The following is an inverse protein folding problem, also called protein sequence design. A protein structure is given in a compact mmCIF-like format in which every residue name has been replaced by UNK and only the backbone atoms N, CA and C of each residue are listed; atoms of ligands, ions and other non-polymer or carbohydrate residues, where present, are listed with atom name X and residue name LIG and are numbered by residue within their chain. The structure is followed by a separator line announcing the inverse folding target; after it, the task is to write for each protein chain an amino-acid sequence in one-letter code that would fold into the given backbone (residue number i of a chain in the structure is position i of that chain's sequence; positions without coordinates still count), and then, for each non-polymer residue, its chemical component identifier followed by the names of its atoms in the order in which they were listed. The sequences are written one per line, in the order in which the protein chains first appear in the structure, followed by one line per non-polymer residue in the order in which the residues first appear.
data_IF_346288969712
#
_entry.id   IF_346288969712
#
_cell.length_a   1.000
_cell.length_b   1.000
_cell.length_c   1.000
_cell.angle_alpha   90.00
_cell.angle_beta   90.00
_cell.angle_gamma   90.00
#
_symmetry.space_group_name_H-M   'P 1'
#
loop_
_entity.id
_entity.type
_entity.pdbx_description
1 polymer ?
#
# COMPACT_ATOMS: atom_id res chain seq x y z
N UNK A 1 21.00 -72.28 25.17
CA UNK A 1 21.58 -71.45 25.19
C UNK A 1 21.18 -70.46 23.92
N UNK A 2 21.31 -68.83 24.86
CA UNK A 2 20.49 -67.73 24.24
C UNK A 2 20.97 -66.96 22.99
N UNK A 3 20.77 -66.88 22.33
CA UNK A 3 20.71 -65.79 21.52
C UNK A 3 19.74 -64.88 20.21
N UNK A 4 19.71 -64.10 21.64
CA UNK A 4 19.03 -62.70 21.23
C UNK A 4 19.03 -62.25 19.41
N UNK A 5 18.30 -61.86 19.02
CA UNK A 5 18.33 -60.10 17.81
C UNK A 5 16.82 -59.65 18.18
N UNK A 6 17.07 -58.82 18.73
CA UNK A 6 16.25 -57.29 18.44
C UNK A 6 15.91 -56.71 16.80
N UNK A 7 15.38 -57.34 16.70
CA UNK A 7 15.14 -56.05 14.87
C UNK A 7 14.48 -55.04 15.83
N UNK A 8 15.57 -53.64 15.30
CA UNK A 8 15.39 -52.53 15.62
C UNK A 8 14.38 -52.05 14.56
N UNK A 9 13.47 -51.10 15.45
CA UNK A 9 12.17 -50.47 14.12
C UNK A 9 12.68 -49.34 14.33
N UNK A 10 13.35 -49.22 13.14
CA UNK A 10 14.25 -47.92 12.37
C UNK A 10 12.45 -47.02 12.23
N UNK A 11 12.06 -46.28 13.23
CA UNK A 11 11.29 -45.07 12.90
C UNK A 11 12.52 -44.02 11.85
N UNK A 12 12.31 -43.89 10.52
CA UNK A 12 12.09 -42.76 9.97
C UNK A 12 11.49 -41.37 10.25
N UNK A 13 11.87 -40.65 10.84
CA UNK A 13 11.72 -38.87 10.72
C UNK A 13 11.95 -38.65 9.76
N UNK A 14 11.11 -38.28 8.73
CA UNK A 14 10.70 -37.12 7.91
C UNK A 14 11.09 -35.47 8.41
N UNK A 15 12.10 -35.23 8.25
CA UNK A 15 12.18 -34.07 8.73
C UNK A 15 11.55 -33.04 7.45
N UNK A 16 10.15 -32.76 7.27
CA UNK A 16 9.88 -31.73 6.69
C UNK A 16 10.66 -30.64 7.05
N UNK A 17 11.31 -29.98 6.20
CA UNK A 17 11.91 -28.80 6.52
C UNK A 17 10.81 -27.77 5.48
N UNK A 18 9.86 -27.04 6.20
CA UNK A 18 9.05 -26.20 5.42
C UNK A 18 10.10 -24.82 5.84
N UNK A 19 10.86 -24.32 4.15
CA UNK A 19 11.29 -23.26 4.43
C UNK A 19 10.18 -22.00 4.08
N UNK A 20 10.30 -21.28 5.53
CA UNK A 20 8.93 -20.32 5.16
C UNK A 20 9.31 -19.48 4.10
N UNK A 21 8.16 -18.84 3.31
CA UNK A 21 7.72 -18.12 2.03
C UNK A 21 8.66 -17.00 2.70
N UNK A 22 9.31 -16.44 2.32
CA UNK A 22 9.75 -15.04 2.68
C UNK A 22 8.87 -14.22 1.51
N UNK A 23 7.87 -13.72 2.18
CA UNK A 23 7.42 -12.35 1.44
C UNK A 23 8.38 -11.22 0.63
N UNK A 24 8.46 -11.23 -0.58
CA UNK A 24 9.42 -10.23 -0.78
C UNK A 24 8.12 -9.60 -0.63
N UNK A 25 8.01 -8.55 -0.08
CA UNK A 25 7.38 -7.08 -0.39
C UNK A 25 7.86 -6.31 -1.74
N UNK A 26 7.36 -5.85 -2.62
CA UNK A 26 7.56 -5.24 -3.59
C UNK A 26 8.20 -3.98 -3.12
N UNK A 27 8.83 -3.35 -3.68
CA UNK A 27 9.39 -1.70 -3.90
C UNK A 27 8.18 -1.06 -4.24
N UNK A 28 7.18 0.01 -3.09
CA UNK A 28 6.18 0.45 -3.47
C UNK A 28 6.24 2.13 -5.03
N UNK A 29 7.77 2.47 -4.98
CA UNK A 29 8.32 3.19 -5.69
C UNK A 29 8.30 2.55 -7.41
N UNK A 30 8.80 1.22 -7.43
CA UNK A 30 8.94 0.36 -8.93
C UNK A 30 7.32 -0.06 -8.97
N UNK A 31 6.62 -0.17 -8.28
CA UNK A 31 4.97 -0.58 -8.44
C UNK A 31 4.48 0.61 -8.84
N UNK A 32 4.31 1.91 -8.38
CA UNK A 32 4.10 2.80 -8.91
C UNK A 32 4.47 3.73 -10.13
N UNK A 33 6.03 3.26 -10.35
CA UNK A 33 6.48 3.58 -11.52
C UNK A 33 5.69 2.34 -12.86
N UNK A 34 5.46 1.69 -12.71
CA UNK A 34 5.09 0.41 -13.66
C UNK A 34 3.33 0.83 -13.64
N UNK A 35 2.77 1.10 -12.87
CA UNK A 35 1.40 1.05 -12.57
C UNK A 35 0.88 2.59 -13.47
N UNK A 36 2.26 3.57 -13.49
CA UNK A 36 1.75 4.90 -13.91
C UNK A 36 2.66 4.55 -15.50
N UNK A 37 2.81 3.47 -16.14
CA UNK A 37 2.53 3.14 -17.36
C UNK A 37 4.50 3.41 -17.51
N UNK A 38 5.47 3.24 -16.77
CA UNK A 38 6.63 3.33 -16.54
C UNK A 38 7.58 2.25 -16.33
N UNK A 39 8.90 2.58 -16.92
CA UNK A 39 9.48 1.40 -16.61
C UNK A 39 11.02 1.83 -15.41
N UNK A 40 11.12 0.50 -14.52
CA UNK A 40 12.12 0.80 -13.91
C UNK A 40 13.55 0.46 -14.49
N UNK A 41 14.23 0.87 -14.04
CA UNK A 41 15.99 1.13 -14.48
C UNK A 41 16.44 0.91 -12.85
N UNK A 42 17.72 -0.06 -12.86
CA UNK A 42 18.49 0.29 -11.63
C UNK A 42 19.75 0.62 -11.59
N UNK A 43 20.40 1.66 -11.28
CA UNK A 43 21.58 2.36 -11.77
C UNK A 43 22.46 2.20 -10.73
N UNK A 44 23.82 2.10 -10.99
CA UNK A 44 24.71 2.16 -9.82
C UNK A 44 25.15 3.93 -9.59
N UNK A 45 24.96 4.37 -8.44
CA UNK A 45 25.21 5.79 -7.96
C UNK A 45 26.43 5.64 -7.82
N UNK A 46 27.27 7.13 -8.16
CA UNK A 46 28.66 7.64 -7.92
C UNK A 46 29.47 7.10 -6.12
N UNK A 47 28.53 6.91 -5.30
CA UNK A 47 28.80 6.29 -4.09
C UNK A 47 29.04 4.52 -3.83
N UNK A 48 28.56 4.20 -5.35
CA UNK A 48 28.41 3.03 -5.29
C UNK A 48 26.91 2.30 -4.85
N UNK A 49 26.03 2.75 -4.29
CA UNK A 49 24.49 2.50 -4.17
C UNK A 49 24.13 2.56 -5.18
N UNK A 50 22.27 1.62 -5.15
CA UNK A 50 21.88 1.18 -6.21
C UNK A 50 20.68 2.17 -6.28
N UNK A 51 20.33 2.91 -7.56
CA UNK A 51 19.23 3.94 -7.28
C UNK A 51 17.95 3.14 -8.65
N UNK A 52 16.41 3.68 -8.20
CA UNK A 52 15.66 2.99 -9.26
C UNK A 52 15.84 4.40 -9.99
N UNK A 53 15.54 4.75 -11.15
CA UNK A 53 14.86 5.27 -12.45
C UNK A 53 13.81 5.01 -12.71
N UNK A 54 13.07 5.65 -13.02
CA UNK A 54 11.39 5.58 -13.40
C UNK A 54 11.78 6.38 -14.61
N UNK A 55 11.90 5.34 -16.00
CA UNK A 55 11.32 6.33 -17.20
C UNK A 55 9.91 5.99 -18.20
N UNK A 56 9.38 6.93 -18.05
CA UNK A 56 8.38 7.11 -18.17
C UNK A 56 7.73 6.93 -19.97
N UNK A 57 6.52 7.46 -20.61
CA UNK A 57 6.14 7.44 -22.24
C UNK A 57 6.31 8.42 -22.83
N UNK A 58 6.50 9.43 -21.85
CA UNK A 58 6.63 10.77 -22.46
C UNK A 58 8.44 11.18 -22.83
N UNK A 59 8.96 10.04 -22.50
CA UNK A 59 10.57 10.01 -22.53
C UNK A 59 11.64 10.25 -21.57
N UNK A 60 10.56 11.18 -20.34
CA UNK A 60 11.33 11.68 -19.56
C UNK A 60 11.97 10.54 -18.11
N UNK A 61 12.85 10.57 -17.39
CA UNK A 61 13.49 10.13 -16.59
C UNK A 61 13.55 10.50 -15.56
N UNK A 62 13.21 10.07 -14.15
CA UNK A 62 13.81 10.96 -12.49
C UNK A 62 13.75 9.00 -11.50
N UNK A 63 13.56 9.74 -10.21
CA UNK A 63 14.68 8.77 -9.60
C UNK A 63 12.96 8.22 -9.11
N UNK A 64 12.76 7.04 -8.62
CA UNK A 64 11.56 6.43 -8.63
C UNK A 64 11.14 6.92 -7.42
N UNK A 65 11.82 7.20 -6.20
CA UNK A 65 11.41 7.73 -5.10
C UNK A 65 10.74 8.84 -4.77
N UNK A 66 11.28 10.02 -5.88
CA UNK A 66 11.08 11.24 -5.71
C UNK A 66 9.88 11.12 -7.06
N UNK A 67 9.55 10.63 -8.00
CA UNK A 67 8.21 10.54 -8.57
C UNK A 67 7.42 10.13 -8.00
N UNK A 68 7.67 8.65 -6.76
CA UNK A 68 6.25 8.18 -6.09
C UNK A 68 6.19 9.54 -5.19
N UNK A 69 6.62 10.38 -4.48
CA UNK A 69 6.76 11.25 -3.41
C UNK A 69 6.37 12.38 -3.97
N UNK A 70 6.17 13.02 -5.17
CA UNK A 70 5.80 13.84 -5.93
C UNK A 70 4.16 13.54 -6.25
N UNK A 71 3.93 12.48 -6.63
CA UNK A 71 2.52 12.04 -6.98
C UNK A 71 1.70 10.92 -6.31
N UNK A 72 2.57 10.46 -5.08
CA UNK A 72 1.56 9.43 -4.56
C UNK A 72 0.93 10.25 -3.79
N UNK A 73 0.84 11.53 -3.63
CA UNK A 73 -0.57 12.99 -3.18
C UNK A 73 -1.47 11.98 -3.27
N UNK A 74 -1.94 11.27 -4.44
CA UNK A 74 -3.48 11.26 -5.14
C UNK A 74 -4.34 9.72 -3.76
N UNK A 75 -3.46 9.67 -2.61
CA UNK A 75 -3.92 8.39 -2.23
C UNK A 75 -4.81 8.63 -0.57
N UNK A 76 -4.62 10.21 -0.62
CA UNK A 76 -5.35 10.78 0.52
C UNK A 76 -6.93 11.16 0.36
N UNK A 77 -6.83 10.96 -0.85
CA UNK A 77 -8.62 10.78 -0.93
C UNK A 77 -9.86 9.61 -1.11
N UNK A 78 -8.80 8.63 -1.57
CA UNK A 78 -9.53 6.85 -1.48
C UNK A 78 -7.97 6.28 -1.37
N UNK A 79 -8.52 5.96 0.18
CA UNK A 79 -6.97 4.61 0.94
C UNK A 79 -7.10 3.66 -0.34
N UNK A 80 -5.76 2.72 -0.29
CA UNK A 80 -5.63 1.45 -0.89
C UNK A 80 -6.09 0.71 0.05
N UNK A 81 -6.23 0.98 1.53
CA UNK A 81 -5.94 -0.31 2.73
C UNK A 81 -7.07 -0.28 3.30
N UNK A 82 -7.99 0.65 3.31
CA UNK A 82 -9.59 0.82 4.23
C UNK A 82 -9.78 2.10 4.24
N UNK A 83 -11.23 2.55 3.77
CA UNK A 83 -11.74 3.69 3.30
C UNK A 83 -11.34 4.90 4.48
N UNK A 84 -11.41 6.19 3.73
CA UNK A 84 -11.72 6.90 5.10
C UNK A 84 -12.20 6.86 6.08
N UNK A 85 -11.39 7.29 7.46
CA UNK A 85 -12.47 7.06 8.75
C UNK A 85 -13.75 7.68 8.49
N UNK A 86 -13.28 9.01 8.54
CA UNK A 86 -14.13 10.11 8.51
C UNK A 86 -15.30 10.13 7.59
N UNK A 87 -15.20 9.38 5.76
CA UNK A 87 -16.21 9.04 5.37
C UNK A 87 -17.05 7.65 5.56
N UNK A 88 -16.36 6.92 6.52
CA UNK A 88 -17.12 5.72 6.82
C UNK A 88 -18.08 6.09 7.97
N UNK A 89 -17.43 7.12 8.76
CA UNK A 89 -18.37 7.81 10.04
C UNK A 89 -19.24 8.46 9.53
N UNK A 90 -19.15 9.05 8.35
CA UNK A 90 -20.06 9.79 7.90
C UNK A 90 -21.31 8.59 7.05
N UNK A 91 -21.17 7.75 7.02
CA UNK A 91 -22.16 6.86 6.13
C UNK A 91 -22.20 6.04 7.03
N UNK A 92 -22.32 5.92 8.55
CA UNK A 92 -22.38 5.13 9.81
C UNK A 92 -23.49 5.76 9.97
N UNK A 93 -23.26 7.42 10.47
CA UNK A 93 -24.11 8.61 10.81
C UNK A 93 -25.37 8.74 9.84
N UNK A 94 -25.43 8.11 8.72
CA UNK A 94 -26.70 8.24 7.48
C UNK A 94 -26.42 9.14 6.32
N UNK A 95 -24.72 9.92 6.85
CA UNK A 95 -24.58 10.76 5.85
C UNK A 95 -24.36 10.29 4.03
N UNK A 96 -24.48 11.09 2.88
CA UNK A 96 -23.64 10.79 1.97
C UNK A 96 -22.44 11.41 1.84
N UNK A 97 -21.23 10.78 1.53
CA UNK A 97 -20.11 11.65 1.49
C UNK A 97 -19.73 12.30 -0.33
N UNK A 98 -19.26 13.52 0.15
CA UNK A 98 -18.83 14.42 -1.39
C UNK A 98 -18.09 14.97 -1.70
N UNK A 99 -17.13 14.87 -2.86
CA UNK A 99 -15.71 14.99 -2.85
C UNK A 99 -16.05 16.91 -3.41
N UNK A 100 -15.38 17.66 -2.76
CA UNK A 100 -15.42 19.04 -3.28
C UNK A 100 -14.30 19.65 -3.11
N UNK A 101 -14.12 20.67 -4.37
CA UNK A 101 -12.75 21.00 -4.45
C UNK A 101 -13.19 22.87 -3.58
N UNK A 102 -12.04 22.82 -3.15
CA UNK A 102 -11.86 24.40 -2.31
C UNK A 102 -11.40 25.44 -4.12
N UNK A 103 -11.34 26.89 -3.02
CA UNK A 103 -11.36 27.90 -4.20
C UNK A 103 -9.38 27.44 -4.07
N UNK A 104 -8.42 26.80 -3.17
CA UNK A 104 -7.07 26.70 -3.49
C UNK A 104 -7.19 25.47 -4.71
N UNK A 105 -7.71 24.72 -5.01
CA UNK A 105 -8.09 23.72 -6.44
C UNK A 105 -7.86 22.47 -4.91
N UNK A 106 -7.55 22.44 -3.58
CA UNK A 106 -7.36 21.23 -3.01
C UNK A 106 -8.98 20.43 -2.84
N UNK A 107 -9.26 19.17 -3.20
CA UNK A 107 -10.23 17.90 -2.65
C UNK A 107 -10.44 18.10 -0.83
N UNK A 108 -11.70 18.41 -0.85
CA UNK A 108 -12.32 17.91 0.65
C UNK A 108 -13.39 17.01 0.61
N UNK A 109 -13.86 16.12 1.48
CA UNK A 109 -15.14 15.74 1.56
C UNK A 109 -15.68 16.25 2.78
N UNK A 110 -17.25 16.39 2.11
CA UNK A 110 -18.35 17.05 2.73
C UNK A 110 -19.27 15.87 3.06
N UNK A 111 -19.36 15.66 4.17
CA UNK A 111 -20.51 14.55 4.92
C UNK A 111 -21.84 15.26 4.63
N UNK A 112 -22.86 14.89 3.79
CA UNK A 112 -24.52 15.69 3.66
C UNK A 112 -25.27 14.97 4.98
N UNK A 113 -25.55 15.24 5.73
CA UNK A 113 -26.75 14.64 6.65
C UNK A 113 -28.05 14.60 6.40
N UNK A 114 -28.80 13.52 6.68
CA UNK A 114 -30.36 13.77 6.32
C UNK A 114 -30.97 14.81 6.73
N UNK A 115 -30.58 15.81 7.87
CA UNK A 115 -31.33 16.91 8.50
C UNK A 115 -30.96 17.99 8.02
N UNK A 116 -30.24 17.82 6.81
CA UNK A 116 -29.73 19.15 5.71
C UNK A 116 -28.18 19.69 6.12
N UNK A 117 -28.04 19.33 7.25
CA UNK A 117 -26.37 19.74 8.04
C UNK A 117 -25.48 19.15 6.75
N UNK A 118 -24.48 20.39 5.91
CA UNK A 118 -23.32 19.78 5.22
C UNK A 118 -22.06 20.47 6.42
N UNK A 119 -21.16 19.78 6.76
CA UNK A 119 -20.31 19.06 7.26
C UNK A 119 -18.72 18.84 6.91
N UNK A 120 -17.52 19.37 7.03
CA UNK A 120 -16.40 18.98 6.11
C UNK A 120 -16.40 17.64 7.02
N UNK A 121 -16.02 15.94 6.47
CA UNK A 121 -16.00 14.90 7.24
C UNK A 121 -14.92 14.60 8.06
N UNK A 122 -13.89 14.99 7.76
CA UNK A 122 -12.99 14.99 9.03
C UNK A 122 -12.89 15.92 10.56
N UNK A 123 -13.93 16.84 10.42
CA UNK A 123 -14.23 17.92 11.19
C UNK A 123 -15.52 17.53 11.78
N UNK A 124 -16.32 16.57 11.44
CA UNK A 124 -17.71 15.28 11.79
C UNK A 124 -16.64 14.34 12.64
N UNK A 125 -15.61 13.61 11.92
CA UNK A 125 -15.65 12.40 12.76
C UNK A 125 -14.68 12.65 14.05
N UNK A 126 -13.61 13.95 14.29
CA UNK A 126 -13.09 14.74 15.41
C UNK A 126 -14.17 15.27 16.33
N UNK A 127 -15.33 15.25 16.27
CA UNK A 127 -16.44 15.51 16.96
C UNK A 127 -17.13 14.54 18.05
N UNK A 128 -17.13 13.25 17.74
CA UNK A 128 -17.03 12.12 18.52
C UNK A 128 -16.21 11.86 20.01
#
# INVERSE_FOLDING_TARGET
MIKSMLTALTAIAILSAATPAAFAMSNPASDFCESSGGTVEIVTAANGGELGLCNLPDGSAMEEWSFYRQNAKQDVIVGKDGGDPASIYCEDNGGQVEIVKNGSGAELALCNLPDGTSIEAWSYFRMQ
#
